data_IF_198574647395
#
_entry.id   IF_198574647395
#
_cell.length_a   1.000
_cell.length_b   1.000
_cell.length_c   1.000
_cell.angle_alpha   90.00
_cell.angle_beta   90.00
_cell.angle_gamma   90.00
#
_symmetry.space_group_name_H-M   'P 1'
#
loop_
_entity.id
_entity.type
_entity.pdbx_description
1 polymer ?
#
# COMPACT_ATOMS: atom_id res chain seq x y z
N UNK A 1 37.15 14.45 -8.57
CA UNK A 1 36.08 13.48 -8.45
C UNK A 1 34.36 14.87 -8.30
N UNK A 2 33.98 14.38 -9.70
CA UNK A 2 32.65 15.68 -9.66
C UNK A 2 31.62 14.66 -9.05
N UNK A 3 30.90 15.29 -8.17
CA UNK A 3 29.78 14.98 -7.25
C UNK A 3 28.78 15.47 -8.58
N UNK A 4 27.85 13.85 -8.62
CA UNK A 4 26.87 14.03 -9.73
C UNK A 4 25.63 14.97 -8.96
N UNK A 5 25.51 15.85 -9.05
CA UNK A 5 23.92 16.28 -8.43
C UNK A 5 23.17 16.23 -9.42
N UNK A 6 22.51 15.02 -9.06
CA UNK A 6 21.31 14.55 -9.74
C UNK A 6 20.82 15.66 -9.56
N UNK A 7 19.88 16.73 -10.56
CA UNK A 7 19.10 17.33 -10.29
C UNK A 7 17.30 16.17 -10.13
N UNK A 8 17.27 16.80 -8.54
CA UNK A 8 16.18 16.06 -7.99
C UNK A 8 15.10 16.84 -8.72
N UNK A 9 14.11 16.19 -9.38
CA UNK A 9 12.58 15.80 -10.12
C UNK A 9 11.60 16.89 -8.94
N UNK A 10 11.21 18.72 -9.42
CA UNK A 10 10.76 19.06 -8.98
C UNK A 10 9.20 18.60 -7.68
N UNK A 11 8.57 17.59 -8.70
CA UNK A 11 7.45 16.82 -8.49
C UNK A 11 8.11 15.69 -7.33
N UNK A 12 9.10 15.04 -7.55
CA UNK A 12 9.12 14.31 -6.07
C UNK A 12 9.42 15.05 -4.60
N UNK A 13 10.20 15.98 -5.24
CA UNK A 13 10.20 16.85 -3.75
C UNK A 13 8.94 17.25 -3.33
N UNK A 14 8.25 17.79 -3.94
CA UNK A 14 6.83 18.08 -3.85
C UNK A 14 5.99 16.68 -2.69
N UNK A 15 5.98 16.22 -3.36
CA UNK A 15 5.40 14.61 -2.42
C UNK A 15 6.14 14.41 -1.58
N UNK A 16 7.38 13.90 -1.71
CA UNK A 16 8.40 14.34 -0.42
C UNK A 16 8.15 15.24 1.21
N UNK A 17 7.90 16.30 0.43
CA UNK A 17 7.67 17.06 1.45
C UNK A 17 6.00 16.77 2.07
N UNK A 18 5.11 16.15 1.45
CA UNK A 18 3.93 16.32 1.85
C UNK A 18 3.82 14.64 2.18
N UNK A 19 4.71 14.13 2.31
CA UNK A 19 4.60 12.61 2.86
C UNK A 19 6.00 12.24 4.20
N UNK A 20 4.97 12.00 5.54
CA UNK A 20 5.14 11.59 6.42
C UNK A 20 6.41 10.89 6.69
N UNK A 21 6.50 9.54 5.45
CA UNK A 21 7.65 8.02 5.35
C UNK A 21 9.04 8.75 4.72
N UNK A 22 8.95 9.61 4.04
CA UNK A 22 9.66 10.40 2.96
C UNK A 22 10.42 11.48 3.44
N UNK A 23 10.35 12.30 4.37
CA UNK A 23 10.80 13.49 4.75
C UNK A 23 10.66 13.48 6.37
N UNK A 24 11.74 13.69 6.86
CA UNK A 24 11.96 14.12 8.07
C UNK A 24 11.75 14.85 8.99
N UNK A 25 11.14 16.32 7.70
CA UNK A 25 10.57 17.63 8.31
C UNK A 25 9.03 17.11 8.58
N UNK A 26 8.33 16.42 7.41
CA UNK A 26 6.94 16.34 6.97
C UNK A 26 6.23 15.55 7.88
N UNK A 27 7.20 14.24 8.89
CA UNK A 27 6.53 13.33 9.75
C UNK A 27 6.54 13.60 11.28
N UNK A 28 7.20 15.45 11.59
CA UNK A 28 6.29 16.29 12.60
C UNK A 28 5.53 17.36 12.66
N UNK A 29 5.14 17.46 11.19
CA UNK A 29 3.87 18.58 10.69
C UNK A 29 2.97 17.70 9.62
N UNK A 30 2.65 16.50 9.08
CA UNK A 30 2.13 15.82 8.33
C UNK A 30 1.44 14.62 8.95
N UNK A 31 -0.15 14.47 8.24
CA UNK A 31 -0.61 13.45 9.18
C UNK A 31 -0.98 12.05 7.88
N UNK A 32 -0.87 11.53 7.98
CA UNK A 32 -1.08 9.98 7.42
C UNK A 32 -2.60 9.27 8.02
N UNK A 33 -3.73 8.67 7.01
CA UNK A 33 -4.17 8.19 7.90
C UNK A 33 -4.16 6.59 6.85
N UNK A 34 -4.68 5.23 7.11
CA UNK A 34 -4.22 4.06 7.07
C UNK A 34 -5.81 3.45 6.92
N UNK A 35 -6.32 2.71 5.81
CA UNK A 35 -7.33 2.47 5.24
C UNK A 35 -7.58 0.83 5.25
N UNK A 36 -7.69 -0.28 5.85
CA UNK A 36 -8.24 -1.43 6.03
C UNK A 36 -9.41 -2.10 5.22
N UNK A 37 -8.72 -1.95 3.74
CA UNK A 37 -9.65 -2.01 2.65
C UNK A 37 -9.57 -3.65 2.07
N UNK A 38 -8.42 -4.36 2.37
CA UNK A 38 -7.62 -5.27 1.31
C UNK A 38 -8.43 -6.41 2.05
N UNK A 39 -9.41 -7.34 1.88
CA UNK A 39 -9.92 -8.49 2.54
C UNK A 39 -9.30 -9.63 1.73
N UNK A 40 -8.21 -9.91 0.80
CA UNK A 40 -7.64 -11.19 0.71
C UNK A 40 -6.26 -10.69 -0.19
N UNK A 41 -5.47 -11.64 -0.27
CA UNK A 41 -4.25 -11.63 -0.75
C UNK A 41 -3.97 -12.42 -1.81
N UNK A 42 -3.09 -12.50 -2.79
CA UNK A 42 -2.76 -13.14 -3.57
C UNK A 42 -1.43 -14.14 -3.01
N UNK A 43 -0.75 -13.89 -2.32
CA UNK A 43 0.85 -14.83 -1.73
C UNK A 43 -0.14 -15.38 -0.19
N UNK A 44 0.69 -15.90 0.02
CA UNK A 44 0.46 -16.29 1.55
C UNK A 44 2.21 -16.08 2.08
N UNK A 45 2.21 -15.31 3.23
CA UNK A 45 3.75 -15.39 4.00
C UNK A 45 3.63 -15.79 5.07
N UNK A 46 4.41 -16.94 5.59
CA UNK A 46 4.49 -17.51 6.96
C UNK A 46 4.60 -16.58 8.13
N UNK A 47 4.56 -15.90 8.04
CA UNK A 47 4.73 -15.07 9.56
C UNK A 47 3.48 -14.02 9.32
N UNK A 48 2.49 -13.93 8.38
CA UNK A 48 1.27 -13.59 7.63
C UNK A 48 0.03 -13.21 8.94
N UNK A 49 -0.86 -13.14 9.68
CA UNK A 49 -1.48 -14.21 10.27
C UNK A 49 -3.01 -13.61 9.37
N UNK A 50 -3.20 -12.30 9.14
CA UNK A 50 -4.60 -11.74 7.96
C UNK A 50 -5.94 -12.53 8.99
N UNK A 51 -5.85 -11.44 10.42
CA UNK A 51 -7.10 -11.77 11.19
C UNK A 51 -7.75 -10.02 11.79
N UNK A 52 -8.90 -10.38 12.53
CA UNK A 52 -9.41 -9.13 13.05
C UNK A 52 -9.07 -9.63 14.43
N UNK A 53 -8.35 -8.63 14.68
CA UNK A 53 -7.99 -8.43 16.41
C UNK A 53 -7.96 -7.02 17.01
N UNK A 54 -8.61 -6.42 17.65
CA UNK A 54 -8.00 -4.98 18.09
C UNK A 54 -6.83 -4.77 18.69
N UNK A 55 -6.36 -5.77 19.28
CA UNK A 55 -5.23 -5.81 20.45
C UNK A 55 -4.08 -6.20 19.78
N UNK A 56 -4.23 -7.15 18.76
CA UNK A 56 -2.60 -7.74 18.32
C UNK A 56 -2.22 -6.79 16.70
N UNK A 57 -0.92 -6.57 17.10
CA UNK A 57 -0.61 -5.58 15.97
C UNK A 57 0.51 -6.36 15.66
N UNK A 58 0.47 -7.23 14.30
CA UNK A 58 1.21 -8.00 13.84
C UNK A 58 0.85 -7.58 12.15
N UNK A 59 1.64 -8.13 11.02
CA UNK A 59 1.28 -8.34 9.83
C UNK A 59 0.12 -8.60 9.71
N UNK A 60 -0.66 -8.25 8.46
CA UNK A 60 -2.14 -9.11 8.19
C UNK A 60 -3.20 -8.70 9.25
N UNK A 61 -3.28 -8.45 10.40
CA UNK A 61 -3.84 -7.70 11.29
C UNK A 61 -4.59 -6.75 11.44
N UNK A 62 -6.19 -6.57 11.44
CA UNK A 62 -6.65 -5.52 11.23
C UNK A 62 -7.76 -5.31 12.46
N UNK A 63 -7.71 -3.98 12.84
CA UNK A 63 -9.11 -4.37 14.12
C UNK A 63 -10.59 -4.48 13.41
N UNK A 64 -10.68 -4.06 11.99
CA UNK A 64 -11.76 -4.11 11.29
C UNK A 64 -11.53 -4.16 9.84
N UNK A 65 -12.68 -4.92 8.70
CA UNK A 65 -12.62 -4.22 7.16
C UNK A 65 -13.50 -3.22 7.12
N UNK A 66 -13.46 -2.18 6.04
CA UNK A 66 -13.69 -1.06 5.73
C UNK A 66 -14.33 -1.47 4.23
N UNK A 67 -15.72 -1.09 3.73
CA UNK A 67 -16.21 -0.84 2.35
C UNK A 67 -15.57 0.21 2.38
N UNK A 68 -15.23 0.66 0.75
CA UNK A 68 -14.50 1.64 -0.17
C UNK A 68 -15.40 2.74 0.77
N UNK A 69 -16.58 3.05 0.49
CA UNK A 69 -17.66 4.06 0.98
C UNK A 69 -17.49 4.20 2.58
N UNK A 70 -17.60 3.37 3.00
CA UNK A 70 -16.60 3.39 4.47
C UNK A 70 -15.37 3.97 5.09
N UNK A 71 -14.74 3.74 4.09
CA UNK A 71 -13.17 4.11 3.84
C UNK A 71 -13.42 5.46 3.68
N UNK A 72 -14.39 5.73 2.68
CA UNK A 72 -14.16 7.38 2.20
C UNK A 72 -14.48 8.40 3.03
N UNK A 73 -15.91 7.74 3.83
CA UNK A 73 -16.35 8.53 5.32
C UNK A 73 -15.37 8.98 5.63
N UNK A 74 -14.31 7.87 6.33
CA UNK A 74 -14.02 8.13 7.49
C UNK A 74 -12.84 8.83 7.36
N UNK A 75 -12.04 8.76 5.87
CA UNK A 75 -11.75 10.02 5.78
C UNK A 75 -11.81 11.46 5.63
N UNK A 76 -12.87 11.54 5.56
CA UNK A 76 -13.89 12.84 5.43
C UNK A 76 -14.16 13.06 6.88
N UNK A 77 -14.07 12.41 8.14
CA UNK A 77 -14.15 12.58 9.49
C UNK A 77 -12.78 13.05 9.51
N UNK A 78 -12.01 12.15 9.34
CA UNK A 78 -10.42 11.72 9.81
C UNK A 78 -9.99 13.46 9.22
N UNK A 79 -10.53 13.75 8.43
CA UNK A 79 -10.01 15.33 8.15
C UNK A 79 -10.28 16.30 8.76
N UNK A 80 -11.57 16.17 9.27
CA UNK A 80 -12.34 17.17 9.83
C UNK A 80 -11.51 17.19 11.51
N UNK A 81 -10.92 15.94 12.37
CA UNK A 81 -10.31 15.81 13.53
C UNK A 81 -8.60 16.35 13.06
N UNK A 82 -8.26 16.21 11.89
CA UNK A 82 -6.96 15.99 11.78
C UNK A 82 -6.61 17.09 10.62
N UNK A 83 -6.56 18.15 10.20
CA UNK A 83 -6.65 19.26 8.62
C UNK A 83 -5.23 19.02 8.45
N UNK A 84 -3.76 18.41 9.44
CA UNK A 84 -2.81 17.72 8.98
C UNK A 84 -2.30 16.58 7.97
N UNK A 85 -3.98 15.92 8.02
CA UNK A 85 -3.47 14.76 7.08
C UNK A 85 -3.34 15.41 5.67
N UNK A 86 -2.41 14.58 5.04
CA UNK A 86 -1.93 14.86 3.66
C UNK A 86 -1.68 13.52 2.96
N UNK A 87 -2.01 12.54 3.44
CA UNK A 87 -1.37 11.19 2.53
C UNK A 87 -2.88 10.49 3.10
N UNK A 88 -3.40 9.43 2.34
CA UNK A 88 -4.40 8.48 2.65
C UNK A 88 -3.42 6.81 2.35
N UNK A 89 -2.94 6.41 3.27
CA UNK A 89 -2.74 4.81 2.45
C UNK A 89 -3.28 3.58 3.13
N UNK A 90 -3.14 2.84 2.08
CA UNK A 90 -3.56 1.32 2.13
C UNK A 90 -2.66 0.34 2.16
N UNK A 91 -2.53 -0.75 3.33
CA UNK A 91 -1.55 -1.40 3.12
C UNK A 91 -2.19 -2.79 4.13
N UNK A 92 -3.38 -3.12 3.92
CA UNK A 92 -4.05 -4.46 4.49
C UNK A 92 -5.12 -4.07 4.91
N UNK A 93 -5.61 -5.44 5.23
CA UNK A 93 -5.06 -6.82 5.81
C UNK A 93 -4.74 -7.45 5.17
N UNK A 94 -5.09 -7.77 3.91
CA UNK A 94 -4.40 -8.23 2.23
C UNK A 94 -3.65 -7.46 1.77
N UNK A 95 -3.12 -7.76 0.56
CA UNK A 95 -2.48 -7.07 -0.50
C UNK A 95 -4.00 -5.93 -1.27
N UNK A 96 -2.74 -5.31 -1.31
CA UNK A 96 -4.09 -3.73 -1.76
C UNK A 96 -4.40 -3.71 -3.29
N UNK A 97 -3.23 -4.89 -4.23
CA UNK A 97 -3.90 -4.89 -5.48
C UNK A 97 -4.61 -6.26 -5.59
N UNK A 98 -4.94 -7.26 -4.87
CA UNK A 98 -5.46 -8.75 -4.82
C UNK A 98 -7.20 -8.97 -4.98
N UNK A 99 -7.57 -7.80 -4.62
CA UNK A 99 -9.40 -7.25 -5.20
C UNK A 99 -9.12 -5.90 -5.41
N UNK A 100 -10.61 -5.46 -6.07
CA UNK A 100 -10.92 -3.97 -6.38
C UNK A 100 -11.29 -3.00 -5.60
N UNK A 101 -11.17 -3.68 -4.26
CA UNK A 101 -11.65 -2.67 -3.15
C UNK A 101 -10.72 -1.64 -2.63
N UNK A 102 -9.12 -1.49 -2.55
CA UNK A 102 -8.17 -0.31 -2.48
C UNK A 102 -8.47 0.34 -3.98
N UNK A 103 -8.46 0.40 -5.18
CA UNK A 103 -8.35 0.86 -6.24
C UNK A 103 -9.84 1.53 -6.36
N UNK A 104 -10.98 1.09 -5.94
CA UNK A 104 -12.20 1.84 -6.05
C UNK A 104 -12.23 3.18 -4.65
N UNK A 105 -11.55 2.28 -3.40
CA UNK A 105 -11.24 3.27 -2.40
C UNK A 105 -10.70 4.70 -2.56
N UNK A 106 -9.34 4.12 -3.50
CA UNK A 106 -8.60 5.37 -3.89
C UNK A 106 -9.51 6.83 -5.22
N UNK A 107 -10.03 5.35 -6.16
CA UNK A 107 -11.08 6.68 -7.19
C UNK A 107 -11.99 7.40 -6.04
N UNK A 108 -12.52 6.86 -4.90
CA UNK A 108 -13.43 7.87 -4.32
C UNK A 108 -12.69 8.94 -3.33
N UNK A 109 -11.96 8.66 -3.00
CA UNK A 109 -11.17 9.57 -1.91
C UNK A 109 -10.42 10.62 -2.92
N UNK A 110 -9.72 9.95 -4.09
CA UNK A 110 -9.24 11.02 -4.97
C UNK A 110 -10.50 12.03 -5.64
N UNK A 111 -11.55 11.75 -6.14
CA UNK A 111 -13.04 12.50 -6.25
C UNK A 111 -13.28 13.32 -5.53
N UNK A 112 -12.80 12.91 -4.00
CA UNK A 112 -13.37 14.05 -2.85
C UNK A 112 -12.51 14.80 -2.12
N UNK A 113 -11.42 14.66 -2.26
CA UNK A 113 -10.23 14.95 -1.79
C UNK A 113 -9.20 15.06 -2.70
N UNK A 114 -8.61 15.35 -3.95
CA UNK A 114 -7.76 15.69 -4.48
C UNK A 114 -6.13 16.03 -4.74
N UNK A 115 -6.31 16.44 -3.79
CA UNK A 115 -5.05 17.72 -3.09
C UNK A 115 -4.39 16.28 -1.98
N UNK A 116 -5.17 15.19 -1.72
CA UNK A 116 -4.61 14.21 -1.05
C UNK A 116 -3.55 13.00 -1.56
N UNK A 117 -2.17 12.80 -1.26
CA UNK A 117 -1.69 11.74 -1.70
C UNK A 117 -2.40 10.68 -1.08
N UNK A 118 -2.80 9.27 -2.58
CA UNK A 118 -2.91 8.21 -2.25
C UNK A 118 -1.53 7.22 -2.24
N UNK A 119 -1.61 6.86 -1.19
CA UNK A 119 0.19 5.54 -0.95
C UNK A 119 -0.53 4.04 -0.65
N UNK A 120 0.05 3.38 -1.41
CA UNK A 120 -0.26 2.01 -1.77
C UNK A 120 1.23 1.22 -0.75
N UNK A 121 0.40 0.33 -0.18
CA UNK A 121 1.77 -0.66 -0.22
C UNK A 121 1.35 -2.01 -0.31
N UNK A 122 2.18 -2.86 -1.12
CA UNK A 122 1.94 -3.91 -1.84
C UNK A 122 3.08 -5.32 -2.38
N UNK A 123 2.77 -5.86 -2.46
CA UNK A 123 3.51 -7.01 -2.97
C UNK A 123 4.33 -7.33 -4.37
N UNK A 124 3.97 -6.44 -4.61
CA UNK A 124 4.23 -6.01 -6.56
C UNK A 124 3.63 -6.84 -7.39
N UNK A 125 2.98 -8.07 -7.23
CA UNK A 125 2.69 -9.31 -7.83
C UNK A 125 1.93 -8.74 -9.19
N UNK A 126 0.82 -8.17 -8.56
CA UNK A 126 -0.09 -7.37 -10.20
C UNK A 126 -0.02 -5.85 -10.14
N UNK A 127 1.20 -4.92 -9.70
CA UNK A 127 1.68 -3.74 -10.01
C UNK A 127 1.33 -3.42 -11.18
N UNK A 128 2.42 -3.92 -12.31
CA UNK A 128 2.45 -4.18 -13.72
C UNK A 128 1.21 -3.46 -13.85
N UNK A 129 0.34 -4.65 -13.86
CA UNK A 129 -1.10 -4.62 -14.91
C UNK A 129 -2.11 -3.70 -14.11
N UNK A 130 -1.95 -2.87 -12.92
CA UNK A 130 -2.80 -2.31 -11.87
C UNK A 130 -2.18 -0.69 -12.39
N UNK A 131 -1.18 -0.64 -13.05
CA UNK A 131 -0.24 0.87 -13.15
C UNK A 131 -1.04 2.24 -13.53
N UNK A 132 -1.81 1.86 -14.64
CA UNK A 132 -2.71 3.13 -15.44
C UNK A 132 -3.96 3.25 -14.24
N UNK A 133 -4.45 2.44 -13.87
CA UNK A 133 -5.73 2.55 -13.30
C UNK A 133 -5.22 3.19 -11.45
N UNK A 134 -4.15 2.89 -11.37
CA UNK A 134 -3.51 3.54 -9.65
C UNK A 134 -3.54 4.97 -10.16
N UNK A 135 -2.59 5.00 -11.00
CA UNK A 135 -2.51 6.45 -11.44
C UNK A 135 -3.55 7.51 -11.59
N UNK A 136 -4.19 6.62 -12.26
CA UNK A 136 -5.91 7.84 -12.21
C UNK A 136 -6.42 7.81 -10.97
N UNK A 137 -6.65 7.02 -10.43
CA UNK A 137 -6.84 6.59 -8.96
C UNK A 137 -6.18 7.64 -7.96
N UNK A 138 -5.31 8.56 -8.25
CA UNK A 138 -4.63 9.36 -7.78
C UNK A 138 -3.80 8.73 -6.85
N UNK A 139 -2.98 7.72 -6.55
CA UNK A 139 -1.70 7.10 -6.87
C UNK A 139 -0.75 8.03 -6.98
N UNK A 140 0.10 8.18 -6.20
CA UNK A 140 1.61 8.69 -6.35
C UNK A 140 2.69 8.17 -5.46
N UNK A 141 2.57 7.36 -4.62
CA UNK A 141 3.47 6.75 -3.97
C UNK A 141 2.88 5.49 -3.78
N UNK A 142 4.22 4.24 -4.00
CA UNK A 142 3.97 3.15 -4.04
C UNK A 142 4.99 2.38 -2.97
N UNK A 143 5.06 1.36 -2.00
CA UNK A 143 5.51 0.95 -1.31
C UNK A 143 5.19 -0.88 -2.09
N UNK A 144 6.45 -1.08 -2.30
CA UNK A 144 6.44 -2.92 -2.87
C UNK A 144 7.37 -3.38 -1.41
N UNK A 145 6.85 -4.72 -0.97
CA UNK A 145 7.55 -5.26 0.16
C UNK A 145 7.95 -6.47 -0.62
N UNK A 146 9.20 -6.17 -0.74
CA UNK A 146 10.36 -7.57 -1.22
C UNK A 146 10.84 -8.27 0.40
N UNK A 147 10.44 -9.33 0.70
CA UNK A 147 10.82 -9.99 1.60
C UNK A 147 12.44 -10.77 1.35
N UNK A 148 12.91 -11.65 0.23
CA UNK A 148 13.91 -11.64 0.12
C UNK A 148 14.20 -11.56 -1.55
N UNK A 149 15.74 -11.27 -2.04
CA UNK A 149 15.59 -11.69 -3.83
C UNK A 149 16.06 -12.95 -4.22
N UNK A 150 16.61 -13.50 -2.95
CA UNK A 150 16.94 -14.44 -3.72
C UNK A 150 16.06 -15.84 -3.96
N UNK A 151 15.29 -16.46 -4.47
CA UNK A 151 14.03 -17.52 -5.00
C UNK A 151 14.23 -18.55 -4.09
N UNK A 152 15.89 -18.69 -3.83
CA UNK A 152 16.43 -20.19 -2.85
C UNK A 152 15.65 -19.80 -1.05
N UNK A 153 16.08 -18.53 -1.03
CA UNK A 153 15.20 -17.71 0.51
C UNK A 153 13.93 -17.44 0.47
N UNK A 154 13.05 -17.43 -0.50
CA UNK A 154 11.99 -16.54 -0.61
C UNK A 154 10.93 -17.54 -0.67
N UNK A 155 11.18 -19.12 -1.15
CA UNK A 155 11.20 -20.37 -0.96
C UNK A 155 10.30 -20.75 0.87
N UNK A 156 11.05 -20.82 1.50
CA UNK A 156 11.06 -20.55 2.67
C UNK A 156 9.86 -19.53 3.66
N UNK A 157 10.27 -18.39 3.26
CA UNK A 157 9.13 -16.94 3.69
C UNK A 157 7.92 -17.72 3.08
N UNK A 158 7.67 -17.32 1.47
CA UNK A 158 6.53 -17.22 1.09
C UNK A 158 5.77 -19.25 0.94
N UNK A 159 4.55 -19.36 1.40
CA UNK A 159 3.97 -20.41 1.23
C UNK A 159 3.60 -20.98 0.36
N UNK A 160 2.92 -19.93 -0.58
CA UNK A 160 2.40 -19.77 -1.81
C UNK A 160 2.00 -18.93 -2.80
N UNK A 161 2.18 -18.74 -3.88
CA UNK A 161 1.54 -17.87 -4.96
C UNK A 161 0.24 -18.08 -5.66
N UNK A 162 -0.55 -17.03 -6.16
CA UNK A 162 -1.97 -17.64 -6.64
C UNK A 162 -1.86 -16.44 -7.50
N UNK A 163 -1.91 -16.66 -8.73
CA UNK A 163 -1.54 -15.86 -10.03
C UNK A 163 -2.52 -16.32 -11.27
N UNK A 164 -3.56 -15.60 -12.19
CA UNK A 164 -4.36 -15.85 -12.92
C UNK A 164 -5.42 -17.42 -12.33
N UNK A 165 -5.37 -17.19 -11.15
CA UNK A 165 -6.13 -18.41 -10.82
C UNK A 165 -5.39 -19.77 -10.52
N UNK A 166 -4.01 -19.64 -10.88
CA UNK A 166 -3.32 -21.23 -10.88
C UNK A 166 -2.91 -20.41 -9.29
N UNK A 167 -2.40 -21.79 -8.68
CA UNK A 167 -1.46 -21.59 -7.55
C UNK A 167 -0.25 -22.49 -7.37
N UNK A 168 0.80 -21.99 -6.98
CA UNK A 168 2.06 -21.78 -7.00
C UNK A 168 2.69 -22.03 -6.12
N UNK A 169 3.75 -22.92 -5.68
CA UNK A 169 4.29 -23.49 -4.69
C UNK A 169 5.89 -24.16 -4.82
N UNK A 170 6.70 -23.47 -3.35
CA UNK A 170 8.21 -23.78 -3.13
C UNK A 170 9.15 -22.64 -4.32
N UNK A 171 9.99 -23.08 -4.60
CA UNK A 171 10.64 -22.13 -5.99
C UNK A 171 10.02 -22.03 -7.20
N UNK A 172 8.77 -22.72 -7.83
CA UNK A 172 7.99 -22.00 -8.58
C UNK A 172 7.60 -20.61 -8.17
N UNK A 173 6.80 -20.81 -6.77
CA UNK A 173 6.35 -19.31 -6.12
C UNK A 173 7.51 -18.24 -6.02
N UNK A 174 8.25 -18.84 -5.57
CA UNK A 174 9.72 -17.62 -5.24
C UNK A 174 10.04 -16.94 -6.39
N UNK A 175 10.03 -17.61 -7.71
CA UNK A 175 10.50 -16.94 -9.21
C UNK A 175 9.56 -16.11 -9.12
N UNK A 176 8.04 -16.49 -9.00
CA UNK A 176 7.19 -15.46 -9.30
C UNK A 176 7.08 -13.86 -9.09
N UNK A 177 7.46 -13.67 -7.73
CA UNK A 177 7.70 -12.41 -7.15
C UNK A 177 9.10 -12.11 -6.76
#
# INVERSE_FOLDING_TARGET
>A
MACFEAKVDTRFEKISNLHPCFSGGANMSRGRVHLPVSPACNIQCRFCKRSFNKSEQRPGVAGRLLTPEQAAQLVDKALTLCPEITVVGIAGPGDTLATTHALETFRLVHRRHPELINCLSTNGLLLERYAQDLWDAGVRTVTVTVNAVEPEILQYICSHVVLDGKRYEGLEAASIL
#
